data_IF_860758194378
#
_entry.id   IF_860758194378
#
_cell.length_a   1.000
_cell.length_b   1.000
_cell.length_c   1.000
_cell.angle_alpha   90.00
_cell.angle_beta   90.00
_cell.angle_gamma   90.00
#
_symmetry.space_group_name_H-M   'P 1'
#
loop_
_entity.id
_entity.type
_entity.pdbx_description
1 polymer ?
#
# COMPACT_ATOMS: atom_id res chain seq x y z
N UNK A 1 10.45 5.45 -0.90
CA UNK A 1 9.75 6.55 -0.33
C UNK A 1 9.57 6.61 1.12
N UNK A 2 8.59 7.43 1.88
CA UNK A 2 9.18 8.12 3.00
C UNK A 2 7.16 7.75 3.82
N UNK A 3 7.34 8.86 4.68
CA UNK A 3 6.20 8.76 5.26
C UNK A 3 5.08 9.77 4.68
N UNK A 4 4.92 9.25 3.84
CA UNK A 4 3.33 9.75 3.30
C UNK A 4 2.47 10.56 4.09
N UNK A 5 1.69 10.06 4.65
CA UNK A 5 0.69 11.00 5.47
C UNK A 5 1.03 12.26 6.33
N UNK A 6 2.19 12.03 6.63
CA UNK A 6 2.89 13.32 7.24
C UNK A 6 3.47 14.48 7.14
N UNK A 7 3.65 14.10 5.74
CA UNK A 7 4.15 15.63 4.46
C UNK A 7 3.33 15.75 3.83
N UNK A 8 2.13 15.09 3.56
CA UNK A 8 1.10 15.38 2.97
C UNK A 8 0.31 16.66 4.44
N UNK A 9 0.11 16.49 5.67
CA UNK A 9 -0.30 17.35 6.43
C UNK A 9 0.38 18.67 6.48
N UNK A 10 1.57 18.09 6.44
CA UNK A 10 2.49 19.57 6.75
C UNK A 10 3.02 20.26 5.73
N UNK A 11 2.09 19.82 4.01
CA UNK A 11 2.30 20.64 3.01
C UNK A 11 0.67 21.16 2.76
N UNK A 12 -0.13 21.07 4.09
CA UNK A 12 -1.40 21.83 3.84
C UNK A 12 -2.49 20.48 3.46
N UNK A 13 -2.40 19.66 3.49
CA UNK A 13 -3.14 18.88 3.14
C UNK A 13 -4.78 18.60 3.79
N UNK A 14 -5.46 18.62 4.08
CA UNK A 14 -6.97 18.84 4.31
C UNK A 14 -7.85 17.32 4.40
N UNK A 15 -7.31 16.58 3.97
CA UNK A 15 -8.00 15.59 4.28
C UNK A 15 -7.71 14.22 5.89
N UNK A 16 -8.64 14.13 6.68
CA UNK A 16 -8.17 13.67 7.90
C UNK A 16 -8.11 12.09 7.70
N UNK A 17 -8.41 10.96 6.42
CA UNK A 17 -7.75 10.64 5.69
C UNK A 17 -6.86 10.97 4.60
N UNK A 18 -5.56 10.57 4.23
CA UNK A 18 -5.01 11.22 3.40
C UNK A 18 -5.29 10.70 1.98
N UNK A 19 -5.79 8.99 2.14
CA UNK A 19 -6.02 7.99 0.94
C UNK A 19 -7.52 9.10 0.21
N UNK A 20 -8.05 9.62 1.08
CA UNK A 20 -9.53 10.49 0.71
C UNK A 20 -8.73 11.44 -0.58
N UNK A 21 -7.54 11.84 -0.18
CA UNK A 21 -6.80 13.05 -0.79
C UNK A 21 -6.28 12.51 -2.73
N UNK A 22 -6.71 11.24 -3.02
CA UNK A 22 -6.23 10.21 -4.36
C UNK A 22 -7.15 11.45 -5.07
N UNK A 23 -8.85 11.40 -4.60
CA UNK A 23 -9.57 12.00 -5.32
C UNK A 23 -9.71 13.49 -5.29
N UNK A 24 -9.99 14.13 -4.22
CA UNK A 24 -9.80 15.48 -4.04
C UNK A 24 -8.95 16.30 -4.01
N UNK A 25 -7.46 15.76 -3.95
CA UNK A 25 -6.44 16.42 -4.05
C UNK A 25 -5.13 16.24 -4.30
N UNK A 26 -5.64 15.75 -5.79
CA UNK A 26 -4.52 14.59 -6.82
C UNK A 26 -3.41 15.25 -7.31
N UNK A 27 -3.38 16.65 -7.43
CA UNK A 27 -2.58 17.41 -7.28
C UNK A 27 -1.01 17.45 -6.37
N UNK A 28 -1.70 17.69 -4.93
CA UNK A 28 -1.04 17.34 -3.61
C UNK A 28 -0.46 16.25 -3.66
N UNK A 29 -0.96 14.73 -3.85
CA UNK A 29 -0.58 13.73 -3.75
C UNK A 29 0.81 13.35 -4.65
N UNK A 30 0.30 13.98 -5.83
CA UNK A 30 0.83 13.62 -7.52
C UNK A 30 2.63 14.63 -6.82
N UNK A 31 2.58 15.71 -6.15
CA UNK A 31 3.81 16.62 -5.98
C UNK A 31 4.39 15.93 -5.01
N UNK A 32 3.73 15.05 -3.78
CA UNK A 32 4.94 14.65 -2.82
C UNK A 32 5.38 13.32 -3.65
N UNK A 33 4.97 12.54 -4.31
CA UNK A 33 5.27 11.56 -5.07
C UNK A 33 6.46 12.17 -6.29
N UNK A 34 6.21 13.29 -7.16
CA UNK A 34 7.51 13.82 -7.84
C UNK A 34 8.48 14.30 -6.74
N UNK A 35 8.55 13.94 -5.62
CA UNK A 35 9.18 14.58 -4.49
C UNK A 35 10.68 13.87 -4.12
N UNK A 36 9.80 12.61 -3.87
CA UNK A 36 10.33 11.59 -3.25
C UNK A 36 11.14 10.77 -4.70
N UNK A 37 10.40 11.29 -6.00
CA UNK A 37 11.40 10.36 -7.33
C UNK A 37 12.90 11.80 -7.64
N UNK A 38 12.58 12.60 -7.45
CA UNK A 38 13.40 13.85 -7.39
C UNK A 38 14.86 13.57 -6.66
N UNK A 39 14.06 13.21 -5.25
CA UNK A 39 15.35 12.78 -4.18
C UNK A 39 16.04 11.45 -4.45
N UNK A 40 15.95 10.92 -5.31
CA UNK A 40 16.62 9.58 -5.51
C UNK A 40 15.64 8.09 -5.33
N UNK A 41 14.55 8.32 -5.47
CA UNK A 41 13.76 6.93 -4.62
C UNK A 41 13.87 5.81 -5.95
N UNK A 42 14.06 5.13 -6.02
CA UNK A 42 13.55 3.55 -6.85
C UNK A 42 12.69 3.17 -7.00
N UNK A 43 11.76 3.43 -6.29
CA UNK A 43 10.56 3.15 -5.38
C UNK A 43 9.53 4.11 -4.82
N UNK A 44 8.44 4.18 -5.70
CA UNK A 44 7.28 5.04 -4.88
C UNK A 44 6.51 3.40 -4.23
N UNK A 45 5.41 4.07 -2.90
CA UNK A 45 4.02 3.14 -2.51
C UNK A 45 2.92 4.14 -3.01
N UNK A 46 1.85 3.52 -3.52
CA UNK A 46 0.81 4.31 -3.76
C UNK A 46 0.49 4.83 -2.31
N UNK A 47 -0.50 6.09 -2.63
CA UNK A 47 -1.17 6.48 -1.12
C UNK A 47 -2.44 5.91 -0.95
N UNK A 48 -2.30 4.50 -0.48
CA UNK A 48 -3.44 3.90 0.02
C UNK A 48 -3.25 2.88 0.93
N UNK A 49 -2.56 2.84 1.95
CA UNK A 49 -2.16 2.40 3.28
C UNK A 49 -3.05 2.09 4.24
N UNK A 50 -4.23 2.80 4.10
CA UNK A 50 -5.47 2.41 4.90
C UNK A 50 -6.78 2.28 3.87
N UNK A 51 -6.30 2.61 2.62
CA UNK A 51 -7.50 1.88 1.91
C UNK A 51 -8.09 0.71 2.20
N UNK A 52 -9.15 0.52 2.75
CA UNK A 52 -9.82 -1.01 3.54
C UNK A 52 -10.89 -0.81 3.34
N UNK A 53 -12.02 -2.06 3.83
CA UNK A 53 -13.50 -1.70 3.86
C UNK A 53 -14.01 -1.24 5.03
N UNK A 54 -12.78 -1.10 6.22
CA UNK A 54 -13.11 -0.75 7.76
C UNK A 54 -13.12 0.62 7.88
N UNK A 55 -12.39 1.63 6.67
CA UNK A 55 -12.20 3.00 6.64
C UNK A 55 -13.18 3.61 5.20
N UNK A 56 -13.22 2.87 4.49
CA UNK A 56 -13.46 2.99 3.19
C UNK A 56 -14.97 1.57 2.92
N UNK A 57 -16.05 1.67 3.64
CA UNK A 57 -17.08 0.81 3.88
C UNK A 57 -18.00 0.81 2.44
N UNK A 58 -17.91 1.90 1.89
CA UNK A 58 -18.55 1.85 0.82
C UNK A 58 -17.78 1.50 -0.70
N UNK A 59 -18.07 0.24 -0.86
CA UNK A 59 -17.47 -0.56 -2.26
C UNK A 59 -16.91 0.46 -2.99
N UNK A 60 -17.75 1.34 -3.75
CA UNK A 60 -17.96 1.83 -5.15
C UNK A 60 -16.26 3.10 -4.76
N UNK A 61 -16.77 3.94 -3.29
CA UNK A 61 -15.61 4.78 -2.88
C UNK A 61 -14.27 3.95 -2.42
N UNK A 62 -13.93 2.72 -2.31
CA UNK A 62 -13.00 2.08 -2.13
C UNK A 62 -12.21 1.59 -3.62
N UNK A 63 -12.75 1.57 -4.12
CA UNK A 63 -12.26 1.16 -5.41
C UNK A 63 -11.71 2.53 -6.29
N UNK A 64 -12.54 4.00 -5.94
CA UNK A 64 -12.32 4.75 -6.78
C UNK A 64 -10.83 5.31 -5.88
N UNK A 65 -10.96 5.50 -4.68
CA UNK A 65 -9.90 5.48 -3.78
C UNK A 65 -8.19 4.64 -4.62
N UNK A 66 -8.67 3.72 -4.60
CA UNK A 66 -7.31 2.52 -5.10
C UNK A 66 -6.96 2.71 -6.32
N UNK A 67 -7.96 2.90 -7.14
CA UNK A 67 -7.89 3.26 -9.12
C UNK A 67 -6.97 4.50 -8.70
N UNK A 68 -7.54 5.74 -8.02
CA UNK A 68 -6.75 7.20 -8.24
C UNK A 68 -5.52 6.67 -7.60
N UNK A 69 -4.96 6.69 -6.42
CA UNK A 69 -3.83 6.35 -5.74
C UNK A 69 -2.68 5.84 -6.82
N UNK A 70 -3.43 4.20 -7.22
CA UNK A 70 -2.53 3.66 -8.03
C UNK A 70 -2.33 4.40 -9.69
N UNK A 71 -3.60 5.08 -10.02
CA UNK A 71 -3.07 5.75 -11.56
C UNK A 71 -2.09 7.02 -11.41
N UNK A 72 -2.15 7.48 -10.13
CA UNK A 72 -0.97 8.36 -9.98
C UNK A 72 0.00 8.32 -9.63
N UNK A 73 0.22 7.36 -8.69
CA UNK A 73 1.79 6.81 -8.79
C UNK A 73 2.38 6.22 -10.05
N UNK A 74 1.81 5.17 -10.90
CA UNK A 74 2.10 5.08 -12.07
C UNK A 74 2.42 6.74 -13.46
N UNK A 75 1.57 7.11 -13.12
CA UNK A 75 1.87 8.68 -13.60
C UNK A 75 2.81 9.32 -13.61
N UNK A 76 2.93 9.29 -12.06
CA UNK A 76 4.18 9.91 -11.53
C UNK A 76 6.02 9.15 -11.86
N UNK A 77 5.77 8.02 -11.55
CA UNK A 77 7.05 6.87 -12.06
C UNK A 77 6.99 7.10 -13.83
N UNK A 78 6.05 7.27 -14.57
CA UNK A 78 6.08 7.37 -16.40
C UNK A 78 6.52 8.40 -16.20
N UNK A 79 6.60 9.89 -16.03
CA UNK A 79 6.93 11.33 -15.92
C UNK A 79 8.47 10.98 -15.82
N UNK A 80 8.91 10.47 -14.43
CA UNK A 80 10.57 10.09 -14.15
C UNK A 80 11.70 9.28 -15.21
N UNK A 81 10.88 8.45 -15.50
CA UNK A 81 11.09 7.74 -17.09
C UNK A 81 11.45 8.43 -17.94
N UNK A 82 11.05 9.53 -18.81
CA UNK A 82 10.58 10.55 -20.05
C UNK A 82 11.46 11.35 -19.18
N UNK A 83 11.37 11.95 -17.76
CA UNK A 83 12.17 13.14 -17.44
C UNK A 83 13.94 12.68 -16.78
N UNK A 84 14.18 11.83 -16.52
CA UNK A 84 15.40 11.52 -16.02
C UNK A 84 16.09 10.29 -16.56
N UNK A 85 14.94 9.29 -17.24
CA UNK A 85 15.90 8.41 -18.02
C UNK A 85 16.03 6.83 -17.30
N UNK A 86 15.08 7.30 -16.03
CA UNK A 86 15.33 6.43 -14.59
C UNK A 86 13.70 5.47 -14.82
N UNK A 87 13.69 4.22 -14.65
CA UNK A 87 12.75 3.41 -14.27
C UNK A 87 12.12 3.36 -12.98
N UNK A 88 11.07 4.07 -12.30
CA UNK A 88 10.36 4.25 -11.10
C UNK A 88 9.85 2.97 -10.62
N UNK A 89 9.69 2.02 -9.97
CA UNK A 89 8.85 1.14 -9.41
C UNK A 89 7.65 1.59 -8.59
N UNK A 90 6.84 1.16 -8.74
CA UNK A 90 5.45 1.42 -8.19
C UNK A 90 4.89 0.15 -7.16
N UNK A 91 4.52 0.18 -5.99
CA UNK A 91 3.55 -0.64 -5.10
C UNK A 91 2.74 -0.33 -4.54
N UNK A 92 1.71 -1.20 -4.50
CA UNK A 92 0.53 -1.35 -4.27
C UNK A 92 0.49 -1.66 -2.49
N UNK A 93 0.49 -0.49 -1.71
CA UNK A 93 0.94 -0.18 -0.39
C UNK A 93 -0.98 -0.95 0.36
N UNK A 94 -0.69 -1.73 1.13
CA UNK A 94 -1.62 -2.36 1.80
C UNK A 94 -1.07 -2.28 3.17
N UNK A 95 -1.74 -1.41 3.64
CA UNK A 95 -1.23 -1.51 5.36
C UNK A 95 -2.49 -2.63 6.33
N UNK A 96 -1.99 -2.90 7.65
CA UNK A 96 -2.45 -3.59 8.79
C UNK A 96 -4.01 -3.33 8.65
N UNK A 97 -5.06 -4.31 8.86
CA UNK A 97 -6.07 -4.42 8.80
C UNK A 97 -6.58 -4.79 10.27
N UNK A 98 -6.78 -3.75 11.19
CA UNK A 98 -7.49 -3.94 12.82
C UNK A 98 -8.48 -4.84 12.77
N UNK A 99 -9.00 -6.11 12.41
CA UNK A 99 -9.69 -6.40 12.44
C UNK A 99 -9.77 -8.08 13.00
N UNK A 100 -10.64 -9.21 13.42
CA UNK A 100 -10.83 -10.76 13.58
C UNK A 100 -10.08 -10.65 12.27
N UNK A 101 -10.05 -12.28 12.02
CA UNK A 101 -9.07 -13.06 11.33
C UNK A 101 -10.02 -12.86 10.19
N UNK A 102 -11.12 -12.86 10.36
CA UNK A 102 -12.29 -13.38 8.69
C UNK A 102 -12.49 -12.12 8.24
N UNK A 103 -12.58 -11.07 8.71
CA UNK A 103 -12.80 -9.10 8.32
C UNK A 103 -11.72 -8.99 7.85
N UNK A 104 -10.85 -9.32 8.47
CA UNK A 104 -9.17 -8.47 8.03
C UNK A 104 -8.76 -9.47 6.53
N UNK A 105 -8.83 -10.86 6.76
CA UNK A 105 -8.81 -11.83 5.62
C UNK A 105 -9.72 -11.50 4.26
N UNK A 106 -10.94 -11.02 4.22
CA UNK A 106 -11.76 -10.71 3.33
C UNK A 106 -11.62 -9.13 2.98
N UNK A 107 -10.83 -8.30 3.85
CA UNK A 107 -10.77 -7.13 3.93
C UNK A 107 -9.08 -6.99 3.03
N UNK A 108 -8.08 -7.88 2.81
CA UNK A 108 -6.73 -8.07 2.09
C UNK A 108 -7.31 -8.99 0.51
N UNK A 109 -7.98 -9.78 0.35
CA UNK A 109 -8.55 -10.33 -0.58
C UNK A 109 -8.98 -9.40 -1.24
N UNK A 110 -9.54 -8.47 -1.10
CA UNK A 110 -10.67 -7.00 -1.63
C UNK A 110 -9.60 -6.36 -2.25
N UNK A 111 -8.73 -5.51 -1.27
CA UNK A 111 -7.90 -4.75 -1.86
C UNK A 111 -6.73 -5.31 -2.77
N UNK A 112 -6.11 -6.81 -2.53
CA UNK A 112 -5.48 -7.04 -3.37
C UNK A 112 -5.71 -7.57 -4.80
N UNK A 113 -7.21 -8.01 -4.59
CA UNK A 113 -8.37 -8.33 -6.07
C UNK A 113 -8.35 -7.09 -6.79
N UNK A 114 -8.74 -5.78 -6.36
CA UNK A 114 -8.73 -4.54 -7.13
C UNK A 114 -7.10 -3.75 -7.50
N UNK A 115 -6.02 -4.16 -6.97
CA UNK A 115 -5.17 -4.05 -7.36
C UNK A 115 -4.48 -5.17 -8.60
N UNK A 116 -5.00 -6.18 -8.34
CA UNK A 116 -4.85 -6.77 -9.72
C UNK A 116 -5.50 -6.76 -10.99
N UNK A 117 -6.90 -5.98 -10.64
CA UNK A 117 -7.62 -5.83 -11.75
C UNK A 117 -6.84 -4.59 -12.44
N UNK A 118 -6.42 -3.73 -11.37
CA UNK A 118 -5.96 -2.61 -12.07
C UNK A 118 -4.58 -2.85 -12.76
N UNK A 119 -3.77 -4.48 -12.94
CA UNK A 119 -2.56 -4.58 -13.33
C UNK A 119 -1.63 -3.86 -12.12
N UNK A 120 -1.48 -4.36 -11.07
CA UNK A 120 -0.45 -3.93 -9.86
C UNK A 120 0.38 -5.63 -10.26
N UNK A 121 1.20 -5.56 -10.15
CA UNK A 121 2.71 -6.64 -10.13
C UNK A 121 3.58 -6.88 -8.71
N UNK A 122 3.73 -5.12 -8.43
CA UNK A 122 4.19 -5.37 -6.83
C UNK A 122 3.68 -4.86 -5.81
N UNK A 123 3.58 -5.25 -5.14
CA UNK A 123 2.62 -5.25 -3.76
C UNK A 123 3.48 -5.04 -2.43
N UNK A 124 3.35 -4.26 -2.09
CA UNK A 124 3.82 -4.06 0.00
C UNK A 124 2.40 -3.98 0.67
N UNK A 125 2.78 -5.41 1.67
CA UNK A 125 1.67 -5.39 3.13
C UNK A 125 2.61 -4.62 3.68
N UNK A 126 1.79 -3.75 4.31
CA UNK A 126 3.28 -3.20 5.81
C UNK A 126 2.65 -2.96 6.61
N UNK A 127 3.03 -2.78 7.92
CA UNK A 127 2.81 -2.36 9.33
C UNK A 127 2.09 -3.83 10.05
N UNK A 128 2.13 -4.74 9.48
CA UNK A 128 1.42 -5.78 10.15
C UNK A 128 1.31 -6.57 11.12
N UNK A 129 0.68 -6.96 12.44
CA UNK A 129 0.40 -7.53 13.50
C UNK A 129 0.42 -9.45 13.05
N UNK A 130 0.31 -9.66 12.23
CA UNK A 130 -0.17 -10.90 12.19
C UNK A 130 0.01 -11.23 10.51
N UNK A 131 0.61 -12.56 10.83
CA UNK A 131 0.32 -12.98 8.67
C UNK A 131 -1.05 -14.19 8.35
N UNK A 132 -1.45 -14.22 9.64
CA UNK A 132 -2.60 -15.68 9.29
C UNK A 132 -3.24 -14.98 8.18
N UNK A 133 -4.21 -13.83 8.54
CA UNK A 133 -5.06 -13.36 7.53
C UNK A 133 -5.44 -12.49 6.43
N UNK A 134 -3.33 -12.80 6.17
CA UNK A 134 -3.21 -12.34 4.53
C UNK A 134 -2.50 -13.54 3.84
N UNK A 135 -2.62 -14.67 4.37
CA UNK A 135 -2.21 -15.68 2.90
C UNK A 135 -2.99 -15.82 2.34
N UNK A 136 -4.45 -15.65 2.64
CA UNK A 136 -5.43 -16.05 1.47
C UNK A 136 -5.45 -14.70 0.20
N UNK A 137 -5.10 -13.80 0.35
CA UNK A 137 -4.75 -12.95 -0.18
C UNK A 137 -3.37 -12.97 -1.35
N UNK A 138 -2.33 -13.44 -0.30
CA UNK A 138 -0.99 -13.56 -0.94
C UNK A 138 -1.46 -14.59 -1.91
N UNK A 139 -1.76 -16.20 -1.66
CA UNK A 139 -2.04 -16.83 -2.57
C UNK A 139 -2.75 -16.75 -3.82
N UNK A 140 -3.78 -15.41 -3.81
CA UNK A 140 -4.93 -15.37 -5.00
C UNK A 140 -3.54 -14.23 -5.83
N UNK A 141 -2.85 -13.23 -5.04
CA UNK A 141 -1.99 -12.65 -6.04
C UNK A 141 -0.71 -13.70 -6.79
N UNK A 142 -0.34 -14.69 -6.08
CA UNK A 142 0.53 -15.36 -6.80
C UNK A 142 0.11 -16.37 -7.55
N UNK A 143 -1.33 -16.27 -7.24
CA UNK A 143 -1.87 -17.34 -8.61
C UNK A 143 -2.28 -16.50 -9.43
N UNK A 144 -2.85 -15.41 -9.47
CA UNK A 144 -3.72 -14.52 -10.51
C UNK A 144 -2.15 -13.50 -11.24
N UNK A 145 -1.08 -13.29 -10.81
CA UNK A 145 0.11 -12.84 -11.02
C UNK A 145 1.24 -13.34 -10.71
N UNK A 146 1.78 -14.72 -11.02
CA UNK A 146 2.93 -15.16 -10.55
C UNK A 146 4.09 -14.74 -10.60
N UNK A 147 4.44 -14.21 -11.15
CA UNK A 147 6.02 -13.48 -11.28
C UNK A 147 5.65 -12.11 -10.44
N UNK A 148 4.83 -11.45 -10.08
CA UNK A 148 4.76 -10.30 -9.18
C UNK A 148 5.28 -10.46 -7.66
N UNK A 149 6.05 -9.27 -7.23
CA UNK A 149 6.94 -8.74 -6.74
C UNK A 149 6.08 -8.55 -5.43
N UNK A 150 6.23 -9.23 -4.30
CA UNK A 150 5.56 -9.38 -2.92
C UNK A 150 6.25 -9.22 -1.63
N UNK A 151 6.31 -8.05 -1.21
CA UNK A 151 7.14 -7.78 0.25
C UNK A 151 6.14 -7.27 1.20
N UNK A 152 6.46 -8.01 2.20
CA UNK A 152 5.86 -7.99 3.49
C UNK A 152 6.70 -7.82 4.92
N UNK A 153 6.21 -6.89 5.38
CA UNK A 153 6.31 -6.18 6.64
C UNK A 153 5.86 -5.92 7.87
N UNK A 154 6.87 -6.21 8.62
CA UNK A 154 5.57 -6.06 10.53
C UNK A 154 6.25 -5.28 11.24
N UNK A 155 5.43 -4.71 12.08
CA UNK A 155 5.50 -3.46 12.94
C UNK A 155 5.78 -4.58 13.95
N UNK A 156 7.16 -4.35 14.82
CA UNK A 156 7.08 -5.06 16.34
C UNK A 156 7.85 -3.77 17.43
N UNK A 157 7.49 -3.91 18.28
CA UNK A 157 8.32 -3.60 19.89
C UNK A 157 9.98 -3.52 20.17
N UNK A 158 10.76 -3.53 20.85
CA UNK A 158 11.88 -4.19 20.66
C UNK A 158 11.96 -5.19 21.09
N UNK A 159 11.46 -5.92 21.42
CA UNK A 159 11.79 -7.32 22.50
C UNK A 159 11.18 -7.96 21.13
N UNK A 160 10.73 -7.26 19.89
CA UNK A 160 10.30 -8.51 18.77
C UNK A 160 8.98 -8.77 18.66
N UNK A 161 8.24 -8.38 19.44
CA UNK A 161 6.39 -8.83 19.08
C UNK A 161 6.13 -7.74 18.78
N UNK A 162 4.87 -8.01 17.69
CA UNK A 162 3.96 -7.16 17.61
C UNK A 162 3.26 -7.17 18.66
N UNK A 163 2.06 -6.17 18.39
CA UNK A 163 0.95 -5.79 19.11
C UNK A 163 -0.15 -6.86 19.56
N UNK A 164 -0.06 -8.02 18.43
CA UNK A 164 -1.30 -9.01 18.99
C UNK A 164 0.09 -10.69 19.60
N UNK A 165 1.68 -10.07 20.12
CA UNK A 165 2.00 -10.95 20.91
C UNK A 165 2.72 -12.06 19.68
N UNK A 166 2.81 -11.51 18.59
CA UNK A 166 3.58 -12.66 17.56
C UNK A 166 5.23 -12.30 17.19
N UNK A 167 5.91 -13.60 17.44
CA UNK A 167 7.21 -12.78 17.67
C UNK A 167 7.84 -13.13 15.76
N UNK A 168 8.87 -12.02 15.92
CA UNK A 168 9.43 -11.43 14.40
C UNK A 168 9.56 -12.98 13.78
N UNK A 169 10.69 -13.30 14.32
CA UNK A 169 11.39 -14.83 13.75
C UNK A 169 9.99 -15.78 13.74
N UNK A 170 8.96 -15.98 14.16
CA UNK A 170 8.35 -16.86 13.58
C UNK A 170 7.54 -16.36 11.95
N UNK A 171 7.25 -14.84 12.16
CA UNK A 171 6.29 -14.53 11.45
C UNK A 171 7.41 -14.63 9.58
N UNK A 172 8.72 -13.97 10.07
CA UNK A 172 9.92 -14.20 8.69
C UNK A 172 9.95 -15.45 7.91
N UNK A 173 9.47 -16.77 8.96
CA UNK A 173 10.29 -17.99 9.02
C UNK A 173 8.82 -18.20 8.07
N UNK A 174 7.58 -18.21 8.68
CA UNK A 174 6.26 -18.51 7.73
C UNK A 174 6.03 -17.54 6.51
N UNK A 175 6.28 -16.19 6.18
CA UNK A 175 6.38 -16.16 5.35
C UNK A 175 7.37 -16.10 4.00
N UNK A 176 8.13 -16.60 4.23
CA UNK A 176 9.46 -17.47 3.60
C UNK A 176 9.19 -18.49 2.68
#
# INVERSE_FOLDING_TARGET
DGAFGTLYQSRGGREEICEAADLREPTLVAGIHRDYISAGADAIKTNTYQANPLVFPDNGMLSEVISAGFRIANMCAAEADVRYGRKVEVFADIGGIPADYDTASDGYMRVAGEFLRLGADRFLFETLDDLAPLIPALVHVKKECPDSVVIVSFATAQDGYTRLGRNIFTLLGAAA
#
